data_IF_324564439556
#
_entry.id   IF_324564439556
#
_cell.length_a   1.000
_cell.length_b   1.000
_cell.length_c   1.000
_cell.angle_alpha   90.00
_cell.angle_beta   90.00
_cell.angle_gamma   90.00
#
_symmetry.space_group_name_H-M   'P 1'
#
loop_
_entity.id
_entity.type
_entity.pdbx_description
1 polymer ?
#
# COMPACT_ATOMS: atom_id res chain seq x y z
N UNK A 1 19.76 6.59 21.26
CA UNK A 1 19.66 7.37 20.34
C UNK A 1 18.55 7.21 19.05
N UNK A 2 18.47 8.26 18.44
CA UNK A 2 17.54 8.35 17.53
C UNK A 2 17.78 7.56 16.23
N UNK A 3 16.61 7.15 15.35
CA UNK A 3 16.84 6.42 14.22
C UNK A 3 17.46 7.27 13.10
N UNK A 4 19.04 6.97 12.51
CA UNK A 4 19.57 7.65 11.24
C UNK A 4 19.66 7.18 10.25
N UNK A 5 19.06 5.88 10.42
CA UNK A 5 19.40 5.19 8.66
C UNK A 5 18.13 4.26 8.89
N UNK A 6 16.96 4.44 7.64
CA UNK A 6 16.12 3.76 7.19
C UNK A 6 16.06 2.87 5.97
N UNK A 7 16.07 1.70 6.26
CA UNK A 7 15.91 1.01 5.36
C UNK A 7 14.05 0.68 4.52
N UNK A 8 14.34 1.02 3.52
CA UNK A 8 12.70 0.80 2.32
C UNK A 8 12.40 0.34 1.07
N UNK A 9 11.45 -0.17 0.90
CA UNK A 9 11.41 -0.51 0.30
C UNK A 9 11.49 -0.11 -1.22
N UNK A 10 11.41 -0.74 -2.27
CA UNK A 10 11.38 0.53 -3.87
C UNK A 10 12.37 0.38 -4.54
N UNK A 11 12.45 1.27 -5.39
CA UNK A 11 14.11 2.26 -6.08
C UNK A 11 14.30 3.61 -5.84
N UNK A 12 15.22 4.07 -6.17
CA UNK A 12 15.94 5.59 -5.86
C UNK A 12 14.76 7.01 -6.06
N UNK A 13 14.02 6.61 -7.12
CA UNK A 13 13.18 7.34 -7.51
C UNK A 13 11.47 6.62 -7.58
N UNK A 14 11.39 6.01 -6.58
CA UNK A 14 10.29 5.80 -6.72
C UNK A 14 9.44 6.96 -5.71
N UNK A 15 8.26 6.74 -5.61
CA UNK A 15 7.17 7.46 -4.93
C UNK A 15 7.35 7.23 -3.53
N UNK A 16 7.51 6.49 -3.03
CA UNK A 16 7.75 5.95 -1.51
C UNK A 16 8.93 6.67 -0.92
N UNK A 17 9.79 6.55 -1.91
CA UNK A 17 11.67 7.29 -1.23
C UNK A 17 10.98 8.78 -1.58
N UNK A 18 10.19 9.06 -2.17
CA UNK A 18 10.00 10.41 -2.30
C UNK A 18 9.25 11.52 -1.46
N UNK A 19 8.19 10.15 -1.14
CA UNK A 19 7.46 11.14 0.11
C UNK A 19 7.81 10.63 1.41
N UNK A 20 8.74 9.51 1.69
CA UNK A 20 9.35 9.42 2.79
C UNK A 20 10.55 10.56 3.11
N UNK A 21 11.31 10.82 2.32
CA UNK A 21 11.98 11.97 2.30
C UNK A 21 11.85 13.15 3.16
N UNK A 22 10.32 13.14 2.62
CA UNK A 22 8.95 14.49 3.52
C UNK A 22 9.30 14.34 4.74
N UNK A 23 9.01 13.20 4.76
CA UNK A 23 8.02 12.96 5.95
C UNK A 23 9.37 12.96 6.97
N UNK A 24 10.58 11.98 6.89
CA UNK A 24 11.81 11.86 7.69
C UNK A 24 12.90 12.71 7.30
N UNK A 25 12.92 14.02 7.05
CA UNK A 25 14.17 14.91 6.66
C UNK A 25 15.44 14.50 6.96
N UNK A 26 15.43 14.41 8.46
CA UNK A 26 16.24 14.00 9.28
C UNK A 26 17.17 12.74 9.06
N UNK A 27 16.56 11.81 8.61
CA UNK A 27 16.71 10.06 8.08
C UNK A 27 17.85 9.92 7.06
N UNK A 28 18.30 9.02 6.65
CA UNK A 28 19.50 8.85 5.68
C UNK A 28 18.40 7.84 5.16
N UNK A 29 17.61 7.75 4.13
CA UNK A 29 16.84 6.84 3.34
C UNK A 29 17.48 5.92 2.28
N UNK A 30 17.34 4.30 2.37
CA UNK A 30 18.18 3.47 1.89
C UNK A 30 16.99 2.43 1.05
N UNK A 31 17.23 2.40 0.03
CA UNK A 31 16.09 1.52 -1.03
C UNK A 31 16.67 0.36 -1.09
N UNK A 32 16.32 -0.80 -0.66
CA UNK A 32 16.60 -2.03 -0.67
C UNK A 32 16.32 -2.84 -2.03
N UNK A 33 14.98 -2.41 -2.71
CA UNK A 33 14.47 -3.41 -3.82
C UNK A 33 13.17 -3.87 -3.15
N UNK A 34 12.81 -4.58 -2.97
CA UNK A 34 11.57 -5.97 -2.92
C UNK A 34 12.03 -6.40 -2.29
N UNK A 35 10.94 -6.79 -1.25
CA UNK A 35 11.06 -7.64 0.28
C UNK A 35 11.30 -8.86 -0.37
N UNK A 36 12.68 -9.36 0.09
CA UNK A 36 13.44 -11.01 0.26
C UNK A 36 13.53 -10.55 1.43
N UNK A 37 13.31 -12.51 1.93
CA UNK A 37 13.79 -12.59 2.95
C UNK A 37 14.95 -12.35 3.67
N UNK A 38 16.16 -12.05 2.37
CA UNK A 38 16.88 -11.32 2.66
C UNK A 38 17.13 -10.35 3.57
N UNK A 39 15.77 -9.05 3.48
CA UNK A 39 15.63 -7.67 3.18
C UNK A 39 15.48 -7.73 5.03
N UNK A 40 14.69 -8.18 5.71
CA UNK A 40 14.70 -8.18 7.14
C UNK A 40 15.79 -8.73 7.95
N UNK A 41 16.17 -9.66 7.51
CA UNK A 41 17.81 -10.61 7.98
C UNK A 41 18.80 -9.35 7.99
N UNK A 42 19.02 -8.91 6.75
CA UNK A 42 20.40 -7.84 6.75
C UNK A 42 19.94 -6.29 7.51
N UNK A 43 18.60 -6.20 7.99
CA UNK A 43 18.80 -5.20 8.78
C UNK A 43 19.58 -5.74 10.51
N UNK A 44 19.04 -6.87 10.66
CA UNK A 44 19.89 -7.52 12.01
C UNK A 44 21.39 -7.58 12.12
N UNK A 45 21.77 -7.60 11.00
CA UNK A 45 23.01 -8.01 10.52
C UNK A 45 23.86 -6.36 10.67
N UNK A 46 22.89 -5.51 9.88
CA UNK A 46 24.00 -4.00 9.67
C UNK A 46 23.87 -3.30 11.48
N UNK A 47 22.84 -3.73 11.84
CA UNK A 47 22.63 -2.71 13.03
C UNK A 47 23.58 -3.09 13.72
N UNK A 48 24.65 -4.22 13.50
CA UNK A 48 26.14 -4.95 14.01
C UNK A 48 27.31 -3.35 14.26
N UNK A 49 26.69 -2.91 12.89
CA UNK A 49 27.69 -1.73 12.51
C UNK A 49 26.80 -0.48 12.16
N UNK A 50 25.88 -0.24 12.59
CA UNK A 50 24.62 0.81 12.05
C UNK A 50 23.59 0.50 13.27
N UNK A 51 24.07 0.89 14.88
CA UNK A 51 22.89 0.57 16.06
C UNK A 51 21.49 1.43 15.74
N UNK A 52 21.89 2.46 15.04
CA UNK A 52 20.88 2.81 14.84
C UNK A 52 19.58 3.04 13.47
N UNK A 53 20.03 2.26 12.71
CA UNK A 53 19.54 1.36 11.65
C UNK A 53 18.19 0.73 11.87
N UNK A 54 17.00 1.18 10.75
CA UNK A 54 15.41 0.57 11.12
C UNK A 54 14.73 0.05 9.54
N UNK A 55 14.14 -0.61 9.51
CA UNK A 55 13.13 -0.43 7.90
C UNK A 55 12.18 0.03 8.21
N UNK A 56 11.25 0.35 7.06
CA UNK A 56 10.11 0.73 6.86
C UNK A 56 9.58 0.10 5.44
N UNK A 57 8.38 -0.69 6.45
CA UNK A 57 7.85 -1.60 4.52
C UNK A 57 6.30 -1.10 5.00
N UNK A 58 5.92 -2.00 3.57
CA UNK A 58 4.53 -1.78 3.13
C UNK A 58 3.81 -2.97 4.39
N UNK A 59 2.71 -2.80 4.79
CA UNK A 59 1.85 -3.76 5.21
C UNK A 59 1.51 -5.21 4.82
N UNK A 60 1.09 -4.76 2.96
CA UNK A 60 0.86 -5.86 2.21
C UNK A 60 -0.38 -6.78 2.41
N UNK A 61 -0.57 -7.78 1.24
CA UNK A 61 -2.01 -8.78 1.87
C UNK A 61 -2.04 -9.19 3.11
N UNK A 62 -2.79 -8.80 4.05
CA UNK A 62 -2.70 -10.22 4.93
C UNK A 62 -4.37 -10.60 5.50
N UNK A 63 -4.13 -11.70 6.25
CA UNK A 63 -5.73 -12.31 6.61
C UNK A 63 -6.55 -11.36 8.41
N UNK A 64 -5.43 -10.90 8.42
CA UNK A 64 -6.07 -10.41 10.34
C UNK A 64 -6.96 -9.15 9.63
N UNK A 65 -8.25 -9.37 10.67
CA UNK A 65 -9.05 -7.50 11.01
C UNK A 65 -8.09 -7.11 12.08
N UNK A 66 -7.34 -6.43 11.74
CA UNK A 66 -6.84 -4.94 12.71
C UNK A 66 -7.68 -4.15 13.11
N UNK A 67 -7.32 -3.53 14.51
CA UNK A 67 -8.02 -2.64 15.24
C UNK A 67 -6.90 -1.12 14.37
N UNK A 68 -7.53 -0.45 13.87
CA UNK A 68 -7.40 0.72 13.04
C UNK A 68 -6.98 1.69 14.24
N UNK A 69 -6.11 2.26 14.39
CA UNK A 69 -5.02 2.99 15.35
C UNK A 69 -4.61 4.17 14.57
N UNK A 70 -4.58 3.97 13.17
CA UNK A 70 -3.11 5.56 12.62
C UNK A 70 -2.39 5.97 13.11
N UNK A 71 -1.29 4.48 13.69
CA UNK A 71 -0.05 4.25 13.98
C UNK A 71 0.62 3.03 13.10
N UNK A 72 1.94 3.60 12.91
CA UNK A 72 2.75 2.41 12.44
C UNK A 72 2.89 1.54 13.15
N UNK A 73 2.74 0.44 12.47
CA UNK A 73 2.71 -1.30 12.58
C UNK A 73 3.97 -1.49 13.22
N UNK A 74 4.19 -2.34 14.71
CA UNK A 74 6.26 -2.52 14.68
C UNK A 74 6.22 -3.58 13.72
N UNK A 75 7.25 -3.54 13.05
CA UNK A 75 7.96 -4.81 12.47
C UNK A 75 8.97 -5.80 13.17
N UNK A 76 8.60 -7.00 13.45
CA UNK A 76 9.06 -7.93 14.26
C UNK A 76 9.67 -9.26 13.58
N UNK A 77 10.73 -9.47 13.62
CA UNK A 77 11.61 -10.34 12.68
C UNK A 77 12.37 -11.33 13.41
N UNK A 78 11.70 -12.59 13.20
CA UNK A 78 13.24 -13.86 14.86
C UNK A 78 12.51 -13.18 16.25
N UNK A 79 11.88 -13.21 16.21
CA UNK A 79 11.62 -11.73 17.74
C UNK A 79 11.91 -10.53 18.17
N UNK A 80 12.82 -10.47 17.34
CA UNK A 80 13.67 -9.07 17.18
C UNK A 80 13.07 -7.98 16.09
N UNK A 81 12.81 -6.44 16.97
CA UNK A 81 12.10 -5.40 16.54
C UNK A 81 13.09 -4.93 15.14
N UNK A 82 13.11 -4.64 14.19
CA UNK A 82 13.28 -4.38 13.36
C UNK A 82 13.31 -3.16 12.39
N UNK A 83 11.71 -2.54 13.34
CA UNK A 83 11.32 -1.26 12.49
C UNK A 83 9.87 -0.90 12.70
N UNK A 84 9.84 -0.67 11.42
CA UNK A 84 8.08 -0.77 11.22
C UNK A 84 7.48 -0.99 9.81
N UNK A 85 6.24 -1.05 10.19
CA UNK A 85 5.44 -1.15 8.88
C UNK A 85 4.61 0.19 8.76
N UNK A 86 3.71 0.26 7.24
CA UNK A 86 2.62 0.75 6.99
C UNK A 86 1.20 0.27 8.08
N UNK A 87 0.32 1.23 8.25
CA UNK A 87 -0.89 0.45 9.02
C UNK A 87 -1.90 0.16 7.92
N UNK A 88 -1.63 1.19 6.90
CA UNK A 88 -2.63 1.25 5.72
C UNK A 88 -1.53 0.05 4.54
N UNK A 89 -2.36 -0.21 4.12
CA UNK A 89 -1.46 -1.64 2.75
C UNK A 89 -0.26 -0.83 2.33
N UNK A 90 0.18 0.49 1.70
CA UNK A 90 1.00 0.87 0.73
C UNK A 90 0.99 2.17 0.55
N UNK A 91 2.09 2.92 0.30
CA UNK A 91 2.46 4.43 0.17
C UNK A 91 0.86 5.04 -0.68
N UNK A 92 0.38 3.94 -2.06
CA UNK A 92 -0.30 4.64 -2.62
C UNK A 92 -1.82 5.36 -2.06
N UNK A 93 -1.65 4.59 -0.35
CA UNK A 93 -3.26 4.15 0.10
C UNK A 93 -2.94 5.45 0.94
N UNK A 94 -2.11 6.11 1.07
CA UNK A 94 -2.12 7.96 1.43
C UNK A 94 -2.32 8.75 0.52
N UNK A 95 -1.75 8.41 -0.50
CA UNK A 95 -1.97 9.44 -1.86
C UNK A 95 -2.93 10.01 -2.39
N UNK A 96 -3.71 8.76 -2.29
CA UNK A 96 -5.40 9.07 -2.69
C UNK A 96 -6.20 9.27 -1.19
N UNK A 97 -5.59 9.30 -0.03
CA UNK A 97 -6.60 10.05 1.12
C UNK A 97 -6.97 11.11 0.87
N UNK A 98 -8.18 11.80 0.98
CA UNK A 98 -8.83 13.09 0.59
C UNK A 98 -8.67 14.01 1.42
N UNK A 99 -7.83 13.39 2.57
CA UNK A 99 -6.99 14.65 3.45
C UNK A 99 -5.61 14.97 2.39
N UNK A 100 -5.13 13.97 2.14
CA UNK A 100 -3.85 14.34 1.40
C UNK A 100 -4.15 14.77 0.07
N UNK A 101 -5.26 14.62 -0.41
CA UNK A 101 -5.52 14.84 -1.53
C UNK A 101 -5.60 16.55 -2.00
N UNK A 102 -6.88 17.01 -0.71
CA UNK A 102 -6.93 18.23 -0.53
C UNK A 102 -6.04 19.15 -0.20
N UNK A 103 -5.56 18.66 0.68
CA UNK A 103 -3.94 19.84 1.04
C UNK A 103 -3.01 19.70 -0.12
N UNK A 104 -2.64 18.13 -0.86
CA UNK A 104 -1.54 19.03 -1.87
C UNK A 104 -2.33 19.19 -3.39
N UNK A 105 -3.06 19.43 -3.35
CA UNK A 105 -3.77 20.25 -4.76
C UNK A 105 -4.80 21.22 -4.20
N UNK A 106 -5.72 21.52 -3.12
CA UNK A 106 -5.79 22.86 -2.85
C UNK A 106 -7.22 23.16 -3.65
N UNK A 107 -6.83 24.09 -4.30
CA UNK A 107 -8.06 24.69 -5.32
C UNK A 107 -8.06 23.90 -6.43
N UNK A 108 -7.24 22.80 -7.29
CA UNK A 108 -7.35 22.00 -7.70
C UNK A 108 -7.84 20.64 -7.67
N UNK A 109 -8.26 20.28 -6.30
CA UNK A 109 -8.37 19.18 -5.70
C UNK A 109 -10.36 19.32 -6.23
N UNK A 110 -10.67 18.02 -6.65
CA UNK A 110 -12.66 17.94 -6.43
C UNK A 110 -13.08 18.35 -5.17
N UNK A 111 -13.85 18.35 -4.98
CA UNK A 111 -14.79 18.51 -4.11
C UNK A 111 -15.04 17.54 -3.49
N UNK A 112 -15.16 17.31 -1.69
CA UNK A 112 -15.13 15.91 -0.98
C UNK A 112 -15.65 15.28 -0.69
N UNK A 113 -16.90 15.79 -1.40
CA UNK A 113 -18.03 14.64 -1.53
C UNK A 113 -17.79 13.76 -3.04
N UNK A 114 -17.53 14.60 -4.08
CA UNK A 114 -17.00 13.97 -5.50
C UNK A 114 -15.86 13.13 -4.76
N UNK A 115 -15.01 13.70 -4.53
CA UNK A 115 -13.77 12.28 -4.77
C UNK A 115 -14.25 11.34 -3.68
N UNK A 116 -14.27 11.33 -2.10
CA UNK A 116 -15.30 10.77 -1.83
C UNK A 116 -15.76 9.51 -2.73
N UNK A 117 -17.05 9.99 -3.04
CA UNK A 117 -18.37 8.98 -3.84
C UNK A 117 -16.74 8.58 -5.11
N UNK A 118 -16.32 9.24 -5.63
CA UNK A 118 -15.51 8.33 -6.65
C UNK A 118 -14.62 7.01 -6.13
N UNK A 119 -13.94 7.17 -4.67
CA UNK A 119 -13.29 6.56 -4.14
C UNK A 119 -14.15 5.21 -3.68
N UNK A 120 -15.20 5.40 -3.48
CA UNK A 120 -16.52 4.33 -2.84
C UNK A 120 -17.05 3.82 -4.29
N UNK A 121 -17.08 4.85 -5.22
CA UNK A 121 -17.67 3.66 -6.59
C UNK A 121 -15.93 2.68 -7.09
N UNK A 122 -14.42 2.84 -7.05
CA UNK A 122 -13.61 2.33 -7.01
C UNK A 122 -13.79 1.28 -6.04
N UNK A 123 -13.78 1.44 -5.06
CA UNK A 123 -13.80 0.43 -3.58
C UNK A 123 -14.73 -0.91 -3.99
N UNK A 124 -16.20 -0.18 -4.58
CA UNK A 124 -17.22 -1.22 -5.02
C UNK A 124 -16.76 -1.81 -6.36
N UNK A 125 -15.92 -1.61 -7.30
CA UNK A 125 -15.81 -1.83 -8.64
C UNK A 125 -14.75 -2.67 -8.22
N UNK A 126 -14.07 -2.75 -7.31
CA UNK A 126 -12.98 -3.73 -7.33
C UNK A 126 -12.97 -4.54 -5.90
N UNK A 127 -14.03 -4.67 -5.15
CA UNK A 127 -14.66 -5.32 -3.89
C UNK A 127 -14.41 -6.77 -3.73
N UNK A 128 -14.62 -7.83 -4.94
CA UNK A 128 -14.65 -8.95 -5.30
C UNK A 128 -12.92 -9.25 -5.17
N UNK A 129 -12.78 -8.45 -6.43
CA UNK A 129 -10.81 -8.32 -6.59
C UNK A 129 -10.06 -8.37 -5.27
N UNK A 130 -10.18 -7.61 -4.60
CA UNK A 130 -9.63 -7.23 -3.50
C UNK A 130 -9.67 -8.94 -2.30
N UNK A 131 -10.64 -8.90 -2.11
CA UNK A 131 -11.18 -10.39 -1.73
C UNK A 131 -10.42 -10.96 -1.94
N UNK A 132 -10.78 -11.59 -3.36
CA UNK A 132 -9.89 -13.00 -3.95
C UNK A 132 -8.39 -12.68 -3.84
N UNK A 133 -7.61 -11.24 -3.63
CA UNK A 133 -6.12 -11.07 -3.87
C UNK A 133 -5.73 -11.61 -2.60
N UNK A 134 -6.85 -10.55 -1.52
CA UNK A 134 -6.13 -11.22 -0.10
C UNK A 134 -6.58 -12.66 0.09
N UNK A 135 -7.45 -13.29 -0.21
CA UNK A 135 -7.76 -14.88 -0.10
C UNK A 135 -6.41 -15.72 -0.74
N UNK A 136 -5.96 -15.37 -1.44
CA UNK A 136 -4.07 -15.77 -2.35
C UNK A 136 -3.29 -15.42 -1.18
N UNK A 137 -3.39 -14.21 -0.94
CA UNK A 137 -2.65 -13.73 -0.23
C UNK A 137 -1.99 -14.60 1.00
N UNK A 138 -3.30 -14.87 1.69
CA UNK A 138 -3.28 -15.30 3.01
C UNK A 138 -2.72 -16.91 2.97
N UNK A 139 -2.77 -17.26 1.72
CA UNK A 139 -2.73 -18.68 1.79
C UNK A 139 -1.00 -18.97 0.69
N UNK A 140 -0.54 -17.65 1.21
CA UNK A 140 0.86 -17.33 0.57
C UNK A 140 0.75 -17.95 -0.66
N UNK A 141 0.36 -17.56 -1.74
CA UNK A 141 -0.30 -17.76 -2.95
C UNK A 141 0.11 -16.54 -3.68
N UNK A 142 0.54 -16.28 -5.17
CA UNK A 142 0.65 -15.22 -5.82
C UNK A 142 -0.48 -14.11 -6.13
N UNK A 143 -0.72 -13.65 -5.62
CA UNK A 143 -1.86 -12.50 -5.69
C UNK A 143 -2.27 -12.02 -6.89
N UNK A 144 -1.82 -11.76 -7.94
CA UNK A 144 -1.75 -10.68 -8.69
C UNK A 144 -2.14 -11.28 -10.19
N UNK A 145 -2.97 -10.83 -10.63
CA UNK A 145 -2.92 -11.10 -12.00
C UNK A 145 -3.86 -10.37 -13.05
N UNK A 146 -3.92 -10.40 -14.54
CA UNK A 146 -4.56 -9.43 -15.55
C UNK A 146 -3.53 -9.24 -16.50
N UNK A 147 -3.44 -8.31 -17.28
CA UNK A 147 -2.92 -7.46 -17.94
C UNK A 147 -1.78 -6.72 -17.49
N UNK A 148 -0.81 -6.36 -18.29
CA UNK A 148 0.15 -5.55 -17.65
C UNK A 148 -0.29 -4.01 -18.12
N UNK A 149 -0.79 -3.17 -17.10
CA UNK A 149 -1.38 -2.14 -16.93
C UNK A 149 0.11 -0.86 -17.03
N UNK A 150 0.85 -1.36 -16.28
CA UNK A 150 2.28 -0.21 -16.18
C UNK A 150 3.55 -1.46 -15.71
N UNK A 151 4.85 -0.61 -15.56
CA UNK A 151 5.98 -1.68 -15.12
C UNK A 151 5.57 -1.98 -13.45
N UNK A 152 5.10 -3.55 -13.10
CA UNK A 152 5.04 -3.70 -12.15
C UNK A 152 3.47 -4.10 -11.36
N UNK A 153 2.25 -3.57 -12.29
CA UNK A 153 1.43 -3.72 -11.86
C UNK A 153 0.49 -4.54 -13.08
N UNK A 154 -0.36 -5.08 -12.55
CA UNK A 154 -1.22 -5.96 -13.39
C UNK A 154 -2.74 -5.91 -12.87
N UNK A 155 -3.76 -5.42 -13.97
CA UNK A 155 -5.57 -5.28 -13.47
C UNK A 155 -5.91 -6.17 -14.32
N UNK A 156 -6.84 -6.55 -13.83
CA UNK A 156 -7.65 -8.16 -14.62
C UNK A 156 -8.81 -7.62 -15.60
N UNK A 157 -9.44 -7.69 -16.84
CA UNK A 157 -10.39 -7.27 -17.82
C UNK A 157 -11.63 -7.39 -17.23
N UNK A 158 -11.85 -8.32 -16.09
CA UNK A 158 -13.34 -8.76 -15.20
C UNK A 158 -12.59 -8.43 -13.71
N UNK A 159 -13.57 -8.04 -13.17
CA UNK A 159 -13.58 -7.91 -11.22
C UNK A 159 -14.53 -8.44 -10.42
N UNK A 160 -15.64 -9.13 -11.31
CA UNK A 160 -17.01 -9.96 -10.55
C UNK A 160 -16.26 -11.10 -10.22
N UNK A 161 -17.50 -11.59 -8.89
CA UNK A 161 -17.07 -12.65 -8.27
C UNK A 161 -17.00 -13.89 -8.97
N UNK A 162 -17.66 -14.52 -9.89
CA UNK A 162 -17.46 -15.62 -10.99
C UNK A 162 -16.09 -15.62 -11.30
N UNK A 163 -15.93 -14.56 -12.47
CA UNK A 163 -14.42 -14.52 -13.17
C UNK A 163 -13.65 -14.75 -11.43
N UNK A 164 -13.65 -13.97 -10.29
CA UNK A 164 -12.59 -14.16 -9.45
C UNK A 164 -11.71 -15.51 -9.18
N UNK A 165 -13.59 -16.23 -8.96
CA UNK A 165 -13.38 -17.85 -8.50
C UNK A 165 -12.63 -18.64 -9.34
N UNK A 166 -13.07 -18.53 -10.59
CA UNK A 166 -11.88 -19.10 -11.78
C UNK A 166 -10.86 -18.91 -11.67
N UNK A 167 -10.54 -17.57 -11.35
CA UNK A 167 -9.03 -17.25 -11.52
C UNK A 167 -8.55 -17.51 -9.90
N UNK A 168 -8.82 -17.65 -8.91
CA UNK A 168 -8.45 -18.40 -7.71
C UNK A 168 -7.87 -19.68 -8.19
N UNK A 169 -8.89 -20.38 -9.11
CA UNK A 169 -8.72 -21.96 -8.97
C UNK A 169 -7.69 -22.28 -10.06
N UNK A 170 -7.12 -21.15 -11.24
CA UNK A 170 -6.63 -21.43 -12.14
C UNK A 170 -5.11 -21.27 -11.70
N UNK A 171 -5.05 -19.80 -10.49
CA UNK A 171 -3.69 -19.46 -9.93
C UNK A 171 -2.95 -20.53 -9.16
N UNK A 172 -4.41 -21.05 -8.19
CA UNK A 172 -3.61 -22.23 -7.35
C UNK A 172 -3.31 -23.59 -7.88
N UNK A 173 -3.55 -23.90 -8.62
CA UNK A 173 -3.41 -25.25 -10.28
C UNK A 173 -1.99 -24.68 -10.05
N UNK A 174 -1.53 -23.64 -10.95
CA UNK A 174 -0.62 -23.33 -11.52
C UNK A 174 0.68 -23.27 -10.54
N UNK A 175 0.81 -22.58 -8.70
CA UNK A 175 1.53 -22.12 -8.21
C UNK A 175 1.31 -23.47 -6.81
N UNK A 176 0.67 -24.54 -6.77
CA UNK A 176 0.57 -25.05 -6.04
C UNK A 176 1.60 -25.74 -5.19
N UNK A 177 2.83 -26.02 -6.34
CA UNK A 177 3.72 -27.23 -5.87
C UNK A 177 3.31 -28.19 -4.96
N UNK A 178 4.29 -27.73 -3.97
CA UNK A 178 4.14 -29.09 -2.57
C UNK A 178 3.16 -28.23 -1.84
N UNK A 179 2.66 -27.68 -1.84
CA UNK A 179 1.58 -26.79 -1.17
C UNK A 179 0.22 -27.93 -0.85
N UNK A 180 0.25 -28.19 0.87
CA UNK A 180 -1.24 -28.82 1.34
C UNK A 180 -2.60 -27.84 0.73
N UNK A 181 -2.40 -26.82 0.61
CA UNK A 181 -4.02 -26.20 0.44
C UNK A 181 -4.13 -26.09 -0.68
N UNK A 182 -5.54 -26.67 -0.85
CA UNK A 182 -6.20 -26.87 -2.17
C UNK A 182 -6.84 -25.47 -2.83
N UNK A 183 -7.39 -25.76 -4.00
CA UNK A 183 -8.34 -24.81 -4.80
C UNK A 183 -9.07 -24.39 -4.17
N UNK A 184 -9.69 -25.44 -3.51
CA UNK A 184 -11.07 -25.52 -2.45
C UNK A 184 -11.42 -24.71 -0.91
N UNK A 185 -10.06 -24.43 -0.44
CA UNK A 185 -9.67 -23.87 0.79
C UNK A 185 -9.13 -22.47 0.15
N UNK A 186 -8.96 -21.78 -0.85
CA UNK A 186 -8.89 -20.62 -1.39
C UNK A 186 -10.07 -20.08 -1.69
N UNK A 187 -10.10 -21.01 -2.93
CA UNK A 187 -12.34 -20.96 -2.26
C UNK A 187 -12.99 -20.10 -1.45
N UNK A 188 -12.67 -21.37 -0.04
CA UNK A 188 -13.51 -21.56 0.95
C UNK A 188 -12.89 -19.71 1.72
N UNK A 189 -11.76 -19.33 1.58
CA UNK A 189 -11.21 -18.54 2.48
C UNK A 189 -12.28 -17.33 1.42
N UNK A 190 -12.19 -17.25 0.12
CA UNK A 190 -12.73 -16.02 -0.47
C UNK A 190 -13.98 -15.87 -0.43
N UNK A 191 -15.07 -16.65 -0.81
CA UNK A 191 -16.74 -16.49 0.21
C UNK A 191 -16.67 -16.01 1.37
N UNK A 192 -15.66 -16.55 2.27
CA UNK A 192 -15.54 -16.13 3.62
C UNK A 192 -15.20 -14.70 3.99
N UNK A 193 -13.98 -14.31 3.29
CA UNK A 193 -13.66 -12.52 3.18
C UNK A 193 -14.64 -11.68 2.40
N UNK A 194 -15.51 -12.28 1.33
CA UNK A 194 -16.02 -11.50 0.37
C UNK A 194 -17.10 -10.37 1.18
N UNK A 195 -17.95 -10.91 2.03
CA UNK A 195 -18.93 -10.10 2.86
C UNK A 195 -18.07 -8.98 3.59
N UNK A 196 -16.97 -8.81 4.13
CA UNK A 196 -16.13 -7.77 4.57
C UNK A 196 -15.89 -6.72 3.61
N UNK A 197 -15.80 -7.24 2.28
CA UNK A 197 -15.10 -6.02 1.50
C UNK A 197 -16.03 -5.50 0.32
N UNK A 198 -17.40 -6.14 0.85
CA UNK A 198 -18.49 -5.54 -0.03
C UNK A 198 -19.12 -4.12 1.20
N UNK A 199 -20.08 -3.62 0.35
CA UNK A 199 -20.16 -2.26 0.90
C UNK A 199 -20.38 -2.26 2.64
N UNK A 200 -21.76 -2.88 3.53
CA UNK A 200 -21.77 -3.25 4.79
C UNK A 200 -20.33 -3.65 5.17
N UNK A 201 -19.32 -4.21 4.70
CA UNK A 201 -18.05 -5.06 5.63
C UNK A 201 -17.31 -4.08 5.83
N UNK A 202 -17.27 -4.52 7.04
CA UNK A 202 -15.88 -3.77 8.27
C UNK A 202 -14.59 -3.28 7.47
N UNK A 203 -13.97 -3.84 6.35
CA UNK A 203 -12.57 -4.05 5.29
C UNK A 203 -12.86 -2.98 4.30
N UNK A 204 -14.18 -2.91 3.27
CA UNK A 204 -14.84 -2.15 3.04
C UNK A 204 -14.83 -0.59 3.59
N UNK A 205 -16.01 -0.52 4.89
CA UNK A 205 -15.48 0.58 5.09
C UNK A 205 -14.26 1.30 5.46
N UNK A 206 -13.66 0.44 5.97
CA UNK A 206 -11.82 1.19 5.58
C UNK A 206 -10.71 0.59 4.23
N UNK A 207 -11.82 0.77 2.99
CA UNK A 207 -10.79 0.21 2.30
C UNK A 207 -9.56 0.76 2.11
N UNK A 208 -8.93 2.02 2.21
CA UNK A 208 -7.78 2.47 2.43
C UNK A 208 -6.85 1.49 3.18
N UNK A 209 -7.15 1.32 4.01
CA UNK A 209 -6.35 -0.09 5.14
C UNK A 209 -6.24 -1.39 4.16
N UNK A 210 -7.26 -1.63 3.62
CA UNK A 210 -7.66 -3.17 3.22
C UNK A 210 -7.20 -3.29 1.68
N UNK A 211 -7.56 -2.65 0.76
CA UNK A 211 -7.39 -2.45 -0.64
C UNK A 211 -6.13 -1.94 -0.66
N UNK A 212 -5.64 -2.31 -2.03
CA UNK A 212 -4.65 -1.86 -3.03
C UNK A 212 -4.84 -0.57 -2.99
N UNK A 213 -4.12 0.29 -2.81
CA UNK A 213 -4.26 1.87 -3.16
C UNK A 213 -3.92 2.10 -4.81
N UNK A 214 -3.20 1.39 -5.58
CA UNK A 214 -2.84 0.64 -6.75
C UNK A 214 -3.73 0.91 -7.78
N UNK A 215 -4.73 -0.25 -7.36
CA UNK A 215 -5.95 -1.09 -7.86
C UNK A 215 -6.96 0.15 -7.63
N UNK A 216 -7.04 0.87 -6.50
CA UNK A 216 -8.44 1.95 -6.65
C UNK A 216 -8.01 2.80 -7.09
N UNK A 217 -6.72 3.86 -7.34
CA UNK A 217 -6.51 4.52 -8.12
C UNK A 217 -6.46 3.66 -9.89
N UNK A 218 -6.07 3.23 -10.30
CA UNK A 218 -6.30 2.51 -11.34
C UNK A 218 -7.92 2.49 -11.69
N UNK A 219 -8.56 2.16 -10.40
CA UNK A 219 -10.21 2.00 -10.85
C UNK A 219 -10.94 3.22 -11.47
N UNK A 220 -10.14 4.76 -10.24
CA UNK A 220 -10.29 5.90 -10.71
C UNK A 220 -10.17 6.85 -11.94
N UNK A 221 -9.51 5.79 -12.79
CA UNK A 221 -8.86 6.69 -14.37
C UNK A 221 -9.70 7.34 -14.88
N UNK A 222 -11.10 6.96 -15.00
CA UNK A 222 -12.03 7.95 -16.04
C UNK A 222 -12.66 8.82 -15.20
N UNK A 223 -12.88 8.96 -13.80
CA UNK A 223 -12.97 10.07 -12.89
C UNK A 223 -12.01 10.65 -12.63
N UNK A 224 -10.55 10.63 -12.77
CA UNK A 224 -9.40 11.27 -12.79
C UNK A 224 -9.22 11.91 -14.21
N UNK A 225 -9.36 11.21 -15.20
CA UNK A 225 -10.02 12.19 -16.29
C UNK A 225 -10.77 13.36 -16.78
N UNK A 226 -12.33 13.07 -16.11
CA UNK A 226 -13.13 13.84 -16.13
C UNK A 226 -12.39 14.84 -15.41
N UNK A 227 -11.79 15.32 -14.63
CA UNK A 227 -11.12 16.17 -13.63
C UNK A 227 -10.43 16.56 -14.16
N UNK A 228 -9.68 16.12 -15.72
CA UNK A 228 -8.24 17.09 -16.60
C UNK A 228 -7.13 17.04 -15.53
N UNK A 229 -7.21 15.49 -15.18
CA UNK A 229 -5.66 14.87 -14.95
C UNK A 229 -4.99 14.05 -16.00
N UNK A 230 -5.16 15.25 -17.02
CA UNK A 230 -4.58 14.26 -18.39
C UNK A 230 -3.51 15.26 -18.63
N UNK A 231 -2.39 13.94 -19.72
CA UNK A 231 -1.45 14.60 -19.86
C UNK A 231 -1.37 14.99 -21.50
N UNK A 232 -1.07 15.89 -21.61
CA UNK A 232 -1.08 16.78 -23.47
C UNK A 232 -0.31 15.82 -23.92
N UNK A 233 0.50 14.87 -24.12
CA UNK A 233 1.51 13.99 -24.87
C UNK A 233 0.87 12.76 -24.76
N UNK A 234 -0.63 12.50 -24.01
CA UNK A 234 -0.69 11.11 -24.01
C UNK A 234 0.32 9.86 -23.67
N UNK A 235 1.44 10.14 -23.11
CA UNK A 235 2.47 9.42 -22.60
C UNK A 235 2.07 8.78 -20.77
N UNK A 236 1.58 9.32 -20.27
CA UNK A 236 0.90 9.80 -19.32
C UNK A 236 -0.23 8.78 -18.63
N UNK A 237 -0.98 8.05 -18.04
CA UNK A 237 -2.36 7.96 -17.56
C UNK A 237 -2.88 8.76 -16.75
N UNK A 238 -4.35 9.25 -16.61
CA UNK A 238 -4.70 10.08 -15.87
C UNK A 238 -4.33 9.62 -14.20
N UNK A 239 -4.09 8.39 -13.97
CA UNK A 239 -3.46 8.20 -12.59
C UNK A 239 -2.15 8.37 -12.27
N UNK A 240 -1.55 8.55 -13.08
CA UNK A 240 0.18 8.60 -13.33
C UNK A 240 -0.16 10.45 -12.84
N UNK A 241 -0.62 11.23 -13.63
CA UNK A 241 -0.67 12.33 -13.54
C UNK A 241 -1.32 12.59 -12.35
N UNK A 242 -2.32 12.33 -11.75
CA UNK A 242 -2.45 12.35 -10.40
C UNK A 242 -1.46 12.49 -9.40
N UNK A 243 -0.93 10.80 -9.33
CA UNK A 243 -0.23 10.71 -8.17
C UNK A 243 1.36 11.82 -8.46
N UNK A 244 1.44 11.73 -9.67
CA UNK A 244 2.81 12.62 -9.56
C UNK A 244 2.56 14.20 -9.41
N UNK A 245 1.37 14.63 -9.44
CA UNK A 245 0.86 15.78 -9.06
C UNK A 245 0.79 16.20 -7.35
N UNK A 246 0.52 15.16 -6.91
CA UNK A 246 0.32 14.93 -4.84
C UNK A 246 1.76 14.81 -4.79
N UNK A 247 2.73 13.77 -5.53
CA UNK A 247 4.08 13.57 -5.03
C UNK A 247 4.78 14.72 -4.93
N UNK A 248 4.70 15.60 -5.81
CA UNK A 248 5.54 17.07 -6.51
C UNK A 248 5.14 17.62 -5.87
N UNK A 249 3.67 17.91 -4.91
CA UNK A 249 3.51 19.19 -4.02
C UNK A 249 4.07 18.20 -2.55
N UNK A 250 3.79 17.36 -2.02
CA UNK A 250 4.32 16.95 -1.03
C UNK A 250 6.00 16.98 -1.14
N UNK A 251 6.65 16.91 -2.26
CA UNK A 251 8.16 17.33 -2.26
C UNK A 251 8.28 19.25 -2.00
N UNK A 252 7.43 19.66 -2.53
CA UNK A 252 7.58 21.13 -2.22
C UNK A 252 6.67 21.70 -0.92
N UNK A 253 6.80 21.12 0.08
CA UNK A 253 5.74 21.63 1.00
C UNK A 253 6.25 20.91 2.49
N UNK A 254 6.82 22.16 3.31
CA UNK A 254 7.24 21.61 4.72
C UNK A 254 6.25 21.20 5.45
N UNK A 255 6.07 20.38 6.58
CA UNK A 255 5.32 20.07 7.40
C UNK A 255 4.21 19.56 6.52
N UNK A 256 4.88 17.93 5.64
CA UNK A 256 3.75 17.17 5.38
C UNK A 256 3.34 16.49 6.24
N UNK A 257 4.17 15.81 7.43
CA UNK A 257 4.36 14.72 8.12
C UNK A 257 2.74 15.26 9.51
N UNK A 258 2.48 16.64 9.25
CA UNK A 258 1.18 17.29 10.13
C UNK A 258 -0.09 16.26 9.58
N UNK A 259 -0.06 16.02 8.40
CA UNK A 259 -1.22 16.17 7.27
C UNK A 259 -2.03 14.97 8.15
N UNK A 260 -1.39 14.01 8.07
CA UNK A 260 -1.85 12.42 9.11
C UNK A 260 -1.51 12.18 10.16
N UNK A 261 -2.54 11.80 11.25
CA UNK A 261 -1.87 11.11 12.36
C UNK A 261 -0.81 10.21 12.48
N UNK A 262 -0.54 9.20 11.68
CA UNK A 262 0.35 8.21 11.27
C UNK A 262 1.29 8.71 10.83
N UNK A 263 1.75 9.56 9.78
CA UNK A 263 3.01 10.33 9.51
C UNK A 263 3.49 11.25 10.79
N UNK A 264 2.54 11.52 11.53
CA UNK A 264 3.45 12.78 13.14
C UNK A 264 3.69 11.10 13.80
N UNK A 265 3.19 10.14 13.94
CA UNK A 265 3.51 9.61 15.07
C UNK A 265 4.65 8.91 14.36
N UNK A 266 4.78 8.23 13.28
CA UNK A 266 5.89 7.85 12.28
C UNK A 266 7.42 8.56 12.83
N UNK A 267 6.90 9.90 12.30
CA UNK A 267 8.48 11.03 12.84
C UNK A 267 8.84 10.98 14.01
N UNK A 268 7.41 10.95 15.34
CA UNK A 268 7.94 10.63 16.82
C UNK A 268 8.80 9.22 16.96
N UNK A 269 7.98 8.11 16.61
CA UNK A 269 8.73 6.91 16.43
C UNK A 269 10.27 6.96 16.51
N UNK A 270 10.78 7.23 14.95
CA UNK A 270 11.72 7.66 13.92
C UNK A 270 12.56 8.66 15.22
N UNK A 271 12.50 9.48 15.84
CA UNK A 271 12.99 10.30 16.71
C UNK A 271 13.79 10.15 17.87
N UNK A 272 12.45 9.45 18.47
CA UNK A 272 12.52 8.76 20.15
C UNK A 272 13.08 7.19 19.93
N UNK A 273 12.90 6.67 19.03
CA UNK A 273 13.25 4.94 19.37
C UNK A 273 15.00 4.80 19.25
N UNK A 274 15.31 3.62 20.39
CA UNK A 274 16.69 3.45 20.58
C UNK A 274 16.71 2.16 20.00
N UNK A 275 17.12 1.65 19.36
CA UNK A 275 17.52 0.29 19.62
C UNK A 275 18.82 -0.83 20.05
N UNK A 276 19.41 -0.09 20.81
CA UNK A 276 20.30 -0.55 21.30
C UNK A 276 20.02 -1.47 23.05
N UNK A 277 19.19 -1.23 23.12
CA UNK A 277 18.46 -2.25 24.48
C UNK A 277 17.62 -3.71 23.61
N UNK A 278 17.51 -3.54 22.18
CA UNK A 278 16.33 -4.10 21.63
C UNK A 278 17.06 -6.27 21.42
#
# INVERSE_FOLDING_TARGET
MSVTNLYCEGGPKSIDIRVIRQLLPKCEIHPLGGKTSSFLSSIIADRDRQPNLACLVDHDFDCRDWQITNEPIRCVYDQIWVGWAWERKEIENYLIDPVVVREALGKKAPSDSEYQNALDQAAQKIAAYSAARTALACEKFKNLWGDKVRQGHSFPPKLGEDYCEVRIAEIVRKYKGERIVSEKDVQGKFRDLLPKFKSAGSRFQNYLHYFAGKDLLYAMRDKLGDWGFEDSSNKKHPEEVFIERVVTRIERTDGVWEWLPEWKKLRQLIEETDFSES
#
